data_IF_646142257905
#
_entry.id   IF_646142257905
#
_cell.length_a   1.000
_cell.length_b   1.000
_cell.length_c   1.000
_cell.angle_alpha   90.00
_cell.angle_beta   90.00
_cell.angle_gamma   90.00
#
_symmetry.space_group_name_H-M   'P 1'
#
loop_
_entity.id
_entity.type
_entity.pdbx_description
1 polymer ?
#
# COMPACT_ATOMS: atom_id res chain seq x y z
N UNK A 1 24.68 -9.95 4.67
CA UNK A 1 24.35 -8.19 4.47
C UNK A 1 23.33 -8.22 4.14
N UNK A 2 21.99 -7.63 4.18
CA UNK A 2 20.89 -7.59 3.92
C UNK A 2 20.61 -7.17 2.84
N UNK A 3 20.18 -8.64 1.49
CA UNK A 3 20.26 -8.19 0.06
C UNK A 3 19.58 -6.73 0.08
N UNK A 4 20.40 -5.74 -0.65
CA UNK A 4 20.03 -4.39 -0.67
C UNK A 4 18.77 -4.84 -1.92
N UNK A 5 19.12 -5.41 -2.98
CA UNK A 5 18.18 -5.82 -3.59
C UNK A 5 16.43 -6.53 -2.98
N UNK A 6 16.36 -6.92 -2.37
CA UNK A 6 15.61 -7.35 -1.16
C UNK A 6 15.09 -6.18 -0.76
N UNK A 7 15.44 -5.06 0.08
CA UNK A 7 15.06 -4.18 0.95
C UNK A 7 14.48 -3.37 -0.40
N UNK A 8 15.34 -3.11 -1.46
CA UNK A 8 14.48 -2.08 -2.41
C UNK A 8 13.18 -2.66 -3.38
N UNK A 9 13.16 -3.67 -3.54
CA UNK A 9 11.59 -4.73 -3.67
C UNK A 9 11.18 -4.35 -2.42
N UNK A 10 11.11 -4.39 -0.94
CA UNK A 10 10.14 -4.14 -0.22
C UNK A 10 10.06 -2.54 0.19
N UNK A 11 11.05 -1.81 -0.57
CA UNK A 11 10.23 -0.38 -0.27
C UNK A 11 9.27 0.20 -1.76
N UNK A 12 9.28 -0.54 -2.71
CA UNK A 12 8.63 -0.45 -3.77
C UNK A 12 7.34 -1.29 -3.32
N UNK A 13 6.96 -2.35 -2.58
CA UNK A 13 5.94 -2.82 -2.43
C UNK A 13 5.22 -2.32 -0.94
N UNK A 14 5.59 -1.66 0.00
CA UNK A 14 5.41 -0.69 0.72
C UNK A 14 4.65 0.67 0.30
N UNK A 15 5.31 1.20 -0.52
CA UNK A 15 4.79 1.90 -1.66
C UNK A 15 3.60 2.10 -2.27
N UNK A 16 3.52 0.91 -3.10
CA UNK A 16 2.26 0.50 -3.78
C UNK A 16 1.02 0.15 -2.58
N UNK A 17 1.45 -0.65 -1.43
CA UNK A 17 0.25 -1.14 -0.45
C UNK A 17 -0.20 -0.06 0.26
N UNK A 18 0.65 1.21 0.16
CA UNK A 18 0.49 2.42 0.99
C UNK A 18 -0.51 3.25 0.15
N UNK A 19 -0.11 3.10 -1.42
CA UNK A 19 -1.51 3.97 -2.08
C UNK A 19 -2.25 3.30 -2.22
N UNK A 20 -2.50 1.97 -2.03
CA UNK A 20 -3.66 1.00 -2.85
C UNK A 20 -4.75 0.95 -1.43
N UNK A 21 -4.06 0.90 -0.12
CA UNK A 21 -4.77 0.69 1.56
C UNK A 21 -5.39 2.06 1.40
N UNK A 22 -4.89 3.24 0.79
CA UNK A 22 -5.59 5.13 0.82
C UNK A 22 -6.52 4.88 -0.18
N UNK A 23 -6.18 4.30 -1.43
CA UNK A 23 -7.83 4.31 -2.10
C UNK A 23 -8.63 3.47 -1.39
N UNK A 24 -8.59 2.06 -0.96
CA UNK A 24 -9.38 1.09 0.07
C UNK A 24 -10.08 2.43 0.37
N UNK A 25 -9.46 2.93 1.57
CA UNK A 25 -10.02 3.83 2.66
C UNK A 25 -11.02 4.87 2.47
N UNK A 26 -10.98 5.64 0.82
CA UNK A 26 -11.29 6.76 0.21
C UNK A 26 -12.92 6.19 -0.23
N UNK A 27 -12.43 4.67 -0.47
CA UNK A 27 -13.77 4.12 -0.91
C UNK A 27 -14.46 3.24 -0.44
N UNK A 28 -14.05 2.90 1.06
CA UNK A 28 -14.79 2.28 2.05
C UNK A 28 -16.29 3.08 2.88
N UNK A 29 -17.05 2.59 3.07
CA UNK A 29 -18.36 3.27 3.80
C UNK A 29 -18.07 2.77 5.31
N UNK A 30 -17.64 1.87 5.50
CA UNK A 30 -18.24 1.17 7.13
C UNK A 30 -16.42 2.17 8.00
N UNK A 31 -17.14 2.69 8.49
CA UNK A 31 -16.12 3.75 9.44
C UNK A 31 -15.07 2.63 10.23
N UNK A 32 -15.52 1.87 10.98
CA UNK A 32 -14.50 1.30 11.83
C UNK A 32 -13.57 0.38 11.01
N UNK A 33 -13.61 -0.13 9.41
CA UNK A 33 -13.02 -0.59 8.71
C UNK A 33 -12.01 0.46 7.81
N UNK A 34 -12.76 1.66 7.45
CA UNK A 34 -11.97 3.30 7.66
C UNK A 34 -10.66 3.00 8.76
N UNK A 35 -11.05 3.16 9.79
CA UNK A 35 -10.46 3.29 11.03
C UNK A 35 -9.03 2.25 10.77
N UNK A 36 -9.27 1.14 10.60
CA UNK A 36 -8.47 -0.20 10.15
C UNK A 36 -7.56 -0.05 8.93
N UNK A 37 -8.06 0.30 7.95
CA UNK A 37 -7.19 0.96 7.08
C UNK A 37 -6.40 2.06 7.89
N UNK A 38 -6.98 3.29 8.32
CA UNK A 38 -5.89 4.15 8.23
C UNK A 38 -4.47 3.48 8.82
N UNK A 39 -4.85 2.41 10.23
CA UNK A 39 -3.92 1.59 10.76
C UNK A 39 -3.27 0.95 9.97
N UNK A 40 -3.44 0.49 8.91
CA UNK A 40 -2.60 -0.49 7.97
C UNK A 40 -1.75 0.82 7.37
N UNK A 41 -2.27 1.89 7.30
CA UNK A 41 -1.39 3.21 6.19
C UNK A 41 -0.12 3.68 7.03
N UNK A 42 -0.54 3.72 8.13
CA UNK A 42 0.62 4.44 9.18
C UNK A 42 1.67 3.41 9.50
N UNK A 43 1.29 2.29 9.81
CA UNK A 43 2.36 1.64 9.57
C UNK A 43 3.09 0.79 8.72
N UNK A 44 2.40 0.65 7.60
CA UNK A 44 3.32 1.19 5.67
C UNK A 44 4.34 2.18 5.92
N UNK A 45 3.89 3.14 6.23
CA UNK A 45 4.66 4.73 6.53
C UNK A 45 5.91 4.10 7.12
N UNK A 46 5.67 3.48 8.04
CA UNK A 46 6.72 3.73 8.91
C UNK A 46 7.68 2.66 8.58
N UNK A 47 7.38 1.17 7.85
CA UNK A 47 7.88 0.65 7.35
C UNK A 47 8.01 1.31 5.73
N UNK A 48 7.89 2.05 5.05
CA UNK A 48 8.53 2.78 3.89
C UNK A 48 9.64 4.04 4.22
N UNK A 49 9.60 4.28 5.47
CA UNK A 49 10.85 5.48 6.01
C UNK A 49 11.92 4.51 6.39
N UNK A 50 11.78 3.44 7.14
CA UNK A 50 12.80 2.63 7.33
C UNK A 50 13.33 2.00 6.41
N UNK A 51 12.57 1.28 5.35
CA UNK A 51 13.42 0.84 4.09
C UNK A 51 13.74 1.52 3.04
N UNK A 52 13.60 2.59 3.10
CA UNK A 52 14.15 4.03 2.72
C UNK A 52 15.84 4.72 3.07
N UNK A 53 15.14 4.61 4.66
CA UNK A 53 16.56 5.07 5.64
C UNK A 53 17.70 3.69 5.41
N UNK A 54 17.32 2.33 5.12
CA UNK A 54 18.84 1.73 4.74
C UNK A 54 18.88 1.29 3.47
N UNK A 55 18.10 1.94 2.42
CA UNK A 55 18.32 1.78 1.26
C UNK A 55 19.00 2.86 0.27
N UNK A 56 18.94 4.14 0.64
CA UNK A 56 19.27 5.66 0.41
C UNK A 56 18.03 5.68 -0.77
N UNK A 57 17.19 5.21 -0.93
CA UNK A 57 16.68 5.28 -2.32
C UNK A 57 14.97 5.69 -1.78
N UNK A 58 13.92 6.76 -2.89
CA UNK A 58 13.06 6.66 -2.56
C UNK A 58 11.82 6.66 -3.93
N UNK A 59 11.31 5.56 -3.60
CA UNK A 59 10.25 5.11 -4.70
C UNK A 59 8.68 5.44 -4.29
N UNK A 60 7.47 6.08 -5.59
CA UNK A 60 6.54 6.11 -5.59
C UNK A 60 6.07 4.65 -5.92
N UNK A 61 4.49 4.78 -6.17
CA UNK A 61 3.85 3.74 -6.25
C UNK A 61 3.55 3.37 -7.72
N UNK A 62 3.59 2.24 -7.98
CA UNK A 62 3.37 1.86 -9.35
C UNK A 62 2.00 2.07 -9.49
N UNK A 63 1.56 3.26 -10.38
CA UNK A 63 0.60 3.84 -11.21
C UNK A 63 0.07 2.95 -11.96
N UNK A 64 0.12 1.82 -12.76
CA UNK A 64 -0.51 0.72 -13.52
C UNK A 64 -0.63 -0.07 -12.49
N UNK A 65 -0.39 -0.48 -11.10
CA UNK A 65 -0.77 -1.63 -10.05
C UNK A 65 -2.21 -0.49 -9.70
N UNK A 66 -2.26 0.76 -8.99
CA UNK A 66 -2.86 1.36 -8.11
C UNK A 66 -4.48 1.84 -9.42
N UNK A 67 -4.17 1.59 -10.65
CA UNK A 67 -5.27 2.12 -11.57
C UNK A 67 -6.28 0.71 -11.83
N UNK A 68 -5.27 -0.46 -11.67
CA UNK A 68 -5.88 -2.22 -11.75
C UNK A 68 -6.97 -2.20 -9.91
N UNK A 69 -6.01 -1.37 -9.27
CA UNK A 69 -6.67 -1.78 -7.65
C UNK A 69 -7.89 -1.12 -7.72
N UNK A 70 -8.10 0.07 -8.56
CA UNK A 70 -9.03 1.29 -8.56
C UNK A 70 -9.84 0.48 -9.20
N UNK A 71 -9.91 -0.28 -10.35
CA UNK A 71 -11.01 -1.22 -11.16
C UNK A 71 -11.67 -2.27 -10.47
N UNK A 72 -10.72 -2.81 -9.56
CA UNK A 72 -11.22 -3.81 -8.46
C UNK A 72 -11.96 -3.22 -7.64
N UNK A 73 -11.91 -2.30 -6.93
CA UNK A 73 -12.45 -1.69 -5.98
C UNK A 73 -13.51 -0.81 -6.39
N UNK A 74 -13.97 -0.65 -7.42
CA UNK A 74 -15.03 -0.10 -8.75
C UNK A 74 -16.10 -1.12 -8.90
N UNK A 75 -15.81 -2.37 -9.52
CA UNK A 75 -16.39 -3.08 -9.28
C UNK A 75 -16.81 -4.57 -8.35
N UNK A 76 -15.93 -5.22 -7.12
CA UNK A 76 -16.19 -6.10 -6.81
C UNK A 76 -16.03 -5.30 -4.95
N UNK A 77 -15.86 -4.07 -5.03
CA UNK A 77 -15.64 -2.94 -3.18
C UNK A 77 -14.99 -3.09 -2.77
N UNK A 78 -14.59 -3.04 -1.78
CA UNK A 78 -12.95 -3.16 -0.91
C UNK A 78 -12.94 -4.13 -0.21
N UNK A 79 -13.66 -4.44 0.30
CA UNK A 79 -13.47 -6.19 0.93
C UNK A 79 -12.56 -6.99 -0.13
N UNK A 80 -13.45 -7.51 -1.15
CA UNK A 80 -13.47 -8.66 -2.42
C UNK A 80 -11.69 -7.86 -2.36
N UNK A 81 -11.22 -6.59 -3.12
CA UNK A 81 -9.81 -6.34 -3.35
C UNK A 81 -9.19 -6.12 -2.24
N UNK A 82 -8.95 -5.94 -0.89
CA UNK A 82 -8.40 -5.83 -0.05
C UNK A 82 -8.12 -7.41 0.44
N UNK A 83 -9.10 -8.64 0.45
CA UNK A 83 -8.38 -10.40 -0.05
C UNK A 83 -7.29 -10.39 -1.51
N UNK A 84 -7.29 -9.62 -2.39
CA UNK A 84 -6.94 -9.93 -3.37
C UNK A 84 -5.54 -9.40 -3.38
N UNK A 85 -5.74 -8.59 -2.49
CA UNK A 85 -4.29 -7.82 -2.62
C UNK A 85 -3.00 -8.48 -2.29
#
# INVERSE_FOLDING_TARGET
MLDKKRALKQLQNESDDLAIYSLLEASEKDDENKKILRKLITEERRHYAFCQKITGESRSANLFKVIFYTILVKIFGTSFTLKFM
#
